data_IF_587537474700
#
_entry.id   IF_587537474700
#
_cell.length_a   1.000
_cell.length_b   1.000
_cell.length_c   1.000
_cell.angle_alpha   90.00
_cell.angle_beta   90.00
_cell.angle_gamma   90.00
#
_symmetry.space_group_name_H-M   'P 1'
#
loop_
_entity.id
_entity.type
_entity.pdbx_description
1 polymer ?
#
# COMPACT_ATOMS: atom_id res chain seq x y z
N UNK A 1 -9.27 6.81 -7.76
CA UNK A 1 -9.04 8.35 -7.91
C UNK A 1 -11.22 8.61 -8.02
N UNK A 2 -12.25 8.02 -8.52
CA UNK A 2 -13.37 8.31 -8.27
C UNK A 2 -14.04 8.35 -7.35
N UNK A 3 -13.91 7.44 -6.22
CA UNK A 3 -14.26 6.72 -5.01
C UNK A 3 -14.04 7.90 -4.12
N UNK A 4 -12.67 8.87 -4.07
CA UNK A 4 -12.19 9.96 -3.00
C UNK A 4 -12.57 11.61 -3.80
N UNK A 5 -13.04 11.49 -4.71
CA UNK A 5 -12.40 12.20 -5.47
C UNK A 5 -12.94 14.06 -4.45
N UNK A 6 -14.53 13.72 -3.98
CA UNK A 6 -14.92 14.62 -3.32
C UNK A 6 -13.77 15.26 -2.26
N UNK A 7 -12.62 14.31 -1.74
CA UNK A 7 -11.76 14.46 -0.34
C UNK A 7 -10.84 15.10 -1.13
N UNK A 8 -9.99 14.55 -2.22
CA UNK A 8 -8.85 14.75 -2.65
C UNK A 8 -8.17 16.26 -3.12
N UNK A 9 -9.51 17.08 -3.10
CA UNK A 9 -9.14 18.82 -3.45
C UNK A 9 -8.55 19.26 -2.00
N UNK A 10 -8.90 18.65 -1.01
CA UNK A 10 -8.32 19.41 0.32
C UNK A 10 -7.11 18.69 0.60
N UNK A 11 -5.87 19.62 0.09
CA UNK A 11 -4.31 19.27 0.52
C UNK A 11 -3.48 20.33 0.83
N UNK A 12 -2.32 19.96 1.92
CA UNK A 12 -1.58 20.65 2.23
C UNK A 12 0.05 19.85 1.96
N UNK A 13 0.94 20.94 2.14
CA UNK A 13 2.11 20.63 1.34
C UNK A 13 2.86 20.11 3.43
N UNK A 14 3.59 18.79 3.05
CA UNK A 14 4.20 18.76 4.43
C UNK A 14 5.69 19.24 4.74
N UNK A 15 6.21 19.23 5.96
CA UNK A 15 7.78 19.60 5.84
C UNK A 15 7.88 18.95 5.61
N UNK A 16 9.39 19.31 4.53
CA UNK A 16 9.87 18.75 3.65
C UNK A 16 11.05 18.27 4.45
N UNK A 17 11.48 18.81 5.34
CA UNK A 17 12.90 17.92 6.48
C UNK A 17 12.23 16.64 7.01
N UNK A 18 10.99 16.65 7.01
CA UNK A 18 10.60 15.12 7.31
C UNK A 18 10.02 14.15 6.50
N UNK A 19 9.60 14.79 5.39
CA UNK A 19 8.52 13.97 4.23
C UNK A 19 9.72 14.20 3.02
N UNK A 20 10.33 14.60 2.87
CA UNK A 20 11.23 14.98 1.72
C UNK A 20 10.40 16.28 0.89
N UNK A 21 11.38 16.47 -0.65
CA UNK A 21 10.70 16.69 -1.47
C UNK A 21 9.29 17.26 -1.66
N UNK A 22 8.42 18.55 -1.83
CA UNK A 22 7.28 18.61 -2.26
C UNK A 22 6.44 17.40 -2.11
N UNK A 23 6.35 16.76 -0.21
CA UNK A 23 5.98 15.65 -0.09
C UNK A 23 3.89 16.92 0.33
N UNK A 24 3.28 15.93 -0.16
CA UNK A 24 1.54 16.12 0.07
C UNK A 24 0.99 15.16 0.95
N UNK A 25 -0.09 15.90 1.60
CA UNK A 25 -1.24 14.93 2.00
C UNK A 25 -2.49 15.58 1.49
N UNK A 26 -3.36 14.72 0.78
CA UNK A 26 -4.58 15.24 0.14
C UNK A 26 -5.87 14.27 0.94
N UNK A 27 -7.11 14.82 1.17
CA UNK A 27 -8.48 13.90 2.27
C UNK A 27 -8.89 14.67 3.03
N UNK A 28 -9.52 14.34 4.10
CA UNK A 28 -10.38 14.89 4.67
C UNK A 28 -9.57 14.80 6.37
N UNK A 29 -10.67 15.00 7.09
CA UNK A 29 -9.77 14.69 8.70
C UNK A 29 -9.94 13.16 8.99
N UNK A 30 -10.61 12.23 8.18
CA UNK A 30 -10.93 10.83 8.47
C UNK A 30 -9.74 9.94 7.24
N UNK A 31 -9.71 10.47 6.41
CA UNK A 31 -8.54 9.74 5.22
C UNK A 31 -7.59 10.59 4.39
N UNK A 32 -6.56 10.35 4.57
CA UNK A 32 -5.62 11.00 4.01
C UNK A 32 -4.53 10.13 3.14
N UNK A 33 -4.37 10.81 1.76
CA UNK A 33 -3.50 10.48 1.01
C UNK A 33 -2.41 11.34 0.84
N UNK A 34 -1.22 10.50 1.19
CA UNK A 34 0.23 11.12 1.15
C UNK A 34 1.10 10.48 0.12
N UNK A 35 1.53 11.79 -0.51
CA UNK A 35 2.55 11.14 -1.43
C UNK A 35 4.20 11.71 -0.95
N UNK A 36 5.19 10.66 -0.96
CA UNK A 36 6.19 10.78 -0.94
C UNK A 36 6.99 11.19 -1.99
N UNK A 37 8.42 11.81 -1.63
CA UNK A 37 9.16 11.33 -3.08
C UNK A 37 10.47 11.62 -2.78
N UNK A 38 11.39 10.71 -3.06
CA UNK A 38 12.90 10.53 -3.25
C UNK A 38 13.63 11.18 -4.26
N UNK A 39 14.31 12.15 -4.28
CA UNK A 39 15.05 12.97 -5.80
C UNK A 39 16.45 12.41 -5.25
N UNK A 40 16.70 11.35 -4.70
CA UNK A 40 18.37 11.03 -4.30
C UNK A 40 18.43 9.73 -4.69
N UNK A 41 19.67 9.63 -4.80
CA UNK A 41 20.51 8.43 -5.64
C UNK A 41 20.42 7.23 -4.10
N UNK A 42 20.29 7.96 -3.19
CA UNK A 42 20.02 6.77 -2.10
C UNK A 42 18.58 6.04 -1.84
N UNK A 43 18.35 4.90 -1.43
CA UNK A 43 16.83 4.62 -0.29
C UNK A 43 16.69 5.43 0.48
N UNK A 44 15.90 6.36 0.80
CA UNK A 44 14.93 6.86 2.05
C UNK A 44 13.88 5.91 2.28
N UNK A 45 14.12 6.56 4.06
CA UNK A 45 12.63 5.83 4.88
C UNK A 45 12.14 7.08 5.45
N UNK A 46 11.30 7.14 5.40
CA UNK A 46 10.42 8.54 5.54
C UNK A 46 9.51 7.89 7.18
N UNK A 47 9.52 8.70 8.01
CA UNK A 47 9.00 8.40 9.31
C UNK A 47 7.46 9.24 9.84
N UNK A 48 6.45 8.51 9.07
CA UNK A 48 5.02 8.95 9.14
C UNK A 48 4.57 8.77 9.95
N UNK A 49 4.16 9.97 10.40
CA UNK A 49 3.01 10.49 11.45
C UNK A 49 1.88 9.99 10.96
N UNK A 50 1.24 9.00 11.97
CA UNK A 50 -0.33 8.31 11.48
C UNK A 50 -1.54 9.55 12.43
N UNK A 51 -1.31 10.96 12.37
CA UNK A 51 -1.87 11.76 13.26
C UNK A 51 -2.01 13.04 12.67
N UNK A 52 -1.92 13.99 13.70
CA UNK A 52 -2.45 15.68 12.90
C UNK A 52 -2.07 16.05 12.04
N UNK A 53 -0.44 15.79 12.06
CA UNK A 53 1.14 16.48 11.12
C UNK A 53 0.85 15.93 9.89
N UNK A 54 0.08 15.11 9.15
CA UNK A 54 -0.26 14.81 7.88
C UNK A 54 -1.92 15.27 7.60
N UNK A 55 -3.13 16.09 8.62
CA UNK A 55 -4.01 16.60 8.65
C UNK A 55 -5.11 15.27 9.00
N UNK A 56 -4.78 14.51 9.61
CA UNK A 56 -5.62 13.24 9.97
C UNK A 56 -5.87 13.58 11.24
N UNK A 57 -7.56 13.96 11.95
CA UNK A 57 -8.13 13.89 13.32
C UNK A 57 -8.39 12.57 13.99
N UNK A 58 -8.19 12.82 15.14
CA UNK A 58 -8.55 12.00 15.88
C UNK A 58 -9.91 10.95 16.44
N UNK A 59 -10.27 9.96 15.81
CA UNK A 59 -11.38 9.35 15.42
C UNK A 59 -10.94 8.13 15.62
N UNK A 60 -11.28 8.03 17.38
CA UNK A 60 -10.89 6.72 18.40
C UNK A 60 -9.56 6.44 18.07
N UNK A 61 -8.79 5.27 18.11
CA UNK A 61 -7.31 5.11 18.50
C UNK A 61 -6.49 4.12 17.03
N UNK A 62 -7.78 4.09 16.18
CA UNK A 62 -7.03 2.77 15.00
C UNK A 62 -6.75 3.60 13.95
N UNK A 63 -6.05 3.46 13.41
CA UNK A 63 -5.46 3.94 11.63
C UNK A 63 -5.05 2.67 10.95
N UNK A 64 -5.77 2.78 9.58
CA UNK A 64 -5.07 1.53 9.12
C UNK A 64 -4.48 2.45 8.08
N UNK A 65 -2.95 2.00 7.90
CA UNK A 65 -2.36 2.15 6.66
C UNK A 65 -2.61 1.80 5.31
N UNK A 66 -2.18 1.87 4.11
CA UNK A 66 -2.38 0.60 2.94
C UNK A 66 -1.47 2.00 1.89
N UNK A 67 -0.43 0.92 1.31
CA UNK A 67 0.62 1.68 0.56
C UNK A 67 -0.27 1.66 -0.62
N UNK A 68 -0.33 2.61 -1.66
CA UNK A 68 -0.60 2.29 -3.21
C UNK A 68 0.02 2.02 -4.57
N UNK A 69 1.07 2.97 -4.22
CA UNK A 69 1.79 2.78 -5.15
C UNK A 69 3.16 2.82 -4.17
N UNK A 70 4.62 2.33 -4.84
CA UNK A 70 4.59 1.26 -6.38
C UNK A 70 3.63 0.03 -6.72
N UNK A 71 3.29 -0.40 -5.63
CA UNK A 71 2.20 -1.57 -5.60
C UNK A 71 1.07 -1.27 -4.46
N UNK A 72 -0.01 -1.97 -4.15
CA UNK A 72 -0.78 -2.03 -3.35
C UNK A 72 -0.32 -3.09 -2.71
N UNK A 73 -0.11 -2.76 -0.90
CA UNK A 73 0.28 -3.58 0.06
C UNK A 73 -0.25 -2.70 1.70
N UNK A 74 -0.91 -3.74 2.25
CA UNK A 74 -1.74 -3.83 3.42
C UNK A 74 -0.27 -3.40 4.56
N UNK A 75 -0.33 -2.41 5.00
CA UNK A 75 0.34 -2.01 6.27
C UNK A 75 0.09 -2.25 7.58
N UNK A 76 -1.31 -2.53 7.51
CA UNK A 76 -1.65 -3.26 9.04
C UNK A 76 -2.41 -1.88 9.15
N UNK A 77 -3.12 -2.02 10.86
CA UNK A 77 -3.63 -1.24 11.75
C UNK A 77 -2.70 -0.73 12.91
N UNK A 78 -2.69 0.49 13.09
CA UNK A 78 -1.37 1.24 14.04
C UNK A 78 -2.53 2.04 14.87
N UNK A 79 -1.81 2.25 15.72
CA UNK A 79 -2.22 3.56 16.66
C UNK A 79 -2.27 5.01 16.08
N UNK A 80 -3.66 5.92 16.30
CA UNK A 80 -3.48 7.25 16.27
C UNK A 80 -2.38 7.72 16.78
N UNK A 81 -1.19 9.13 16.33
CA UNK A 81 -0.16 9.41 16.30
C UNK A 81 0.92 8.57 16.15
N UNK A 82 0.84 7.29 16.43
CA UNK A 82 2.29 6.51 15.73
C UNK A 82 2.83 6.99 14.80
N UNK A 83 4.08 6.66 14.18
CA UNK A 83 4.98 7.03 13.71
C UNK A 83 5.35 5.20 12.45
N UNK A 84 5.17 5.43 11.02
CA UNK A 84 5.31 3.67 10.52
C UNK A 84 6.59 5.05 9.32
N UNK A 85 7.22 3.71 8.89
CA UNK A 85 8.38 3.78 8.00
C UNK A 85 7.80 3.45 6.82
N UNK A 86 8.43 4.23 5.93
CA UNK A 86 8.15 4.45 4.23
C UNK A 86 9.38 4.48 3.75
N UNK A 87 9.38 3.09 2.81
CA UNK A 87 10.94 3.17 1.90
C UNK A 87 10.65 3.53 0.88
N UNK A 88 11.15 4.75 0.21
CA UNK A 88 10.63 5.04 -1.50
C UNK A 88 12.80 5.17 -1.75
N UNK A 89 12.23 4.16 -3.02
CA UNK A 89 13.97 4.20 -3.76
C UNK A 89 14.25 5.19 -4.26
N UNK A 90 15.34 4.91 -4.64
CA UNK A 90 16.01 6.39 -5.89
C UNK A 90 15.20 7.16 -6.41
N UNK A 91 15.14 7.90 -6.89
CA UNK A 91 14.19 8.67 -7.87
C UNK A 91 12.82 7.99 -8.08
N UNK A 92 12.36 7.68 -7.26
CA UNK A 92 11.09 7.09 -6.68
C UNK A 92 9.94 7.67 -6.22
N UNK A 93 8.73 7.65 -5.59
CA UNK A 93 7.79 8.38 -4.94
C UNK A 93 6.72 7.42 -4.15
N UNK A 94 6.17 7.31 -3.32
CA UNK A 94 5.68 6.40 -2.63
C UNK A 94 3.60 7.14 -2.76
N UNK A 95 2.55 6.53 -2.78
CA UNK A 95 1.48 6.82 -2.24
C UNK A 95 0.84 6.17 -1.57
N UNK A 96 0.84 6.59 -0.25
CA UNK A 96 0.18 5.90 1.03
C UNK A 96 -1.52 6.74 1.76
N UNK A 97 -2.04 5.88 1.89
CA UNK A 97 -3.44 6.05 2.17
C UNK A 97 -3.31 5.61 3.88
N UNK A 98 -3.79 6.78 4.63
CA UNK A 98 -4.02 6.45 5.83
C UNK A 98 -5.83 6.60 6.37
N UNK A 99 -6.08 5.67 6.71
CA UNK A 99 -7.59 6.16 7.66
C UNK A 99 -7.70 5.88 8.77
N UNK A 100 -8.99 6.95 9.43
CA UNK A 100 -9.41 5.98 10.98
C UNK A 100 -11.02 5.67 10.81
N UNK A 101 -11.52 5.75 9.64
CA UNK A 101 -12.73 5.19 9.02
C UNK A 101 -12.94 3.76 8.63
N UNK A 102 -13.94 2.80 8.20
CA UNK A 102 -14.46 1.92 7.83
C UNK A 102 -13.50 2.14 6.72
N UNK A 103 -12.91 1.34 5.61
CA UNK A 103 -12.36 1.09 4.56
C UNK A 103 -13.05 1.36 3.31
N UNK A 104 -13.27 2.03 2.36
CA UNK A 104 -14.00 2.34 1.21
C UNK A 104 -13.27 1.29 -0.06
N UNK A 105 -12.40 0.65 -0.06
CA UNK A 105 -12.12 0.09 -0.91
C UNK A 105 -12.66 -1.30 -1.40
N UNK A 106 -12.84 -1.83 -2.45
CA UNK A 106 -13.96 -2.51 -2.69
C UNK A 106 -13.18 -4.61 -2.53
N UNK A 107 -11.71 -4.27 -3.16
CA UNK A 107 -10.73 -5.72 -2.97
C UNK A 107 -9.88 -4.82 -2.25
N UNK A 108 -9.44 -5.67 -1.11
CA UNK A 108 -8.44 -5.78 -0.48
C UNK A 108 -7.41 -7.11 0.07
N UNK A 109 -6.10 -6.96 -0.29
CA UNK A 109 -5.61 -8.34 0.63
C UNK A 109 -4.33 -7.88 0.95
N UNK A 110 -4.15 -8.61 2.26
CA UNK A 110 -3.33 -8.86 3.03
C UNK A 110 -2.16 -9.41 3.21
N UNK A 111 -0.80 -9.74 3.47
CA UNK A 111 0.17 -10.91 3.88
C UNK A 111 1.50 -10.63 2.28
N UNK A 112 0.92 -9.53 1.29
CA UNK A 112 1.97 -9.97 -0.05
C UNK A 112 1.49 -8.53 -0.69
N UNK A 113 2.31 -7.63 -1.20
CA UNK A 113 2.28 -6.96 -2.15
C UNK A 113 1.66 -7.91 -3.84
N UNK A 114 0.72 -6.69 -4.12
CA UNK A 114 -0.66 -6.73 -5.17
C UNK A 114 -0.13 -5.58 -5.90
N UNK A 115 -1.54 -5.97 -7.19
CA UNK A 115 -2.00 -4.95 -7.86
C UNK A 115 -3.49 -5.70 -8.62
N UNK A 116 -4.40 -4.36 -8.76
CA UNK A 116 -5.35 -4.94 -9.05
C UNK A 116 -5.44 -4.56 -10.75
N UNK A 117 -5.79 -5.69 -11.75
CA UNK A 117 -5.49 -5.80 -12.85
C UNK A 117 -6.71 -5.28 -13.64
N UNK A 118 -7.86 -5.90 -12.84
CA UNK A 118 -9.32 -5.72 -12.97
C UNK A 118 -10.41 -5.56 -12.25
N UNK A 119 -11.00 -5.05 -11.51
CA UNK A 119 -12.17 -4.56 -11.21
C UNK A 119 -13.49 -4.94 -11.11
N UNK A 120 -13.77 -5.06 -12.37
CA UNK A 120 -14.66 -4.92 -13.78
C UNK A 120 -15.66 -6.18 -13.07
N UNK A 121 -17.31 -5.92 -12.95
CA UNK A 121 -17.98 -6.98 -13.14
C UNK A 121 -18.31 -8.33 -11.89
N UNK A 122 -17.78 -7.38 -10.99
CA UNK A 122 -17.59 -8.48 -9.03
C UNK A 122 -16.73 -9.80 -9.75
N UNK A 123 -16.09 -9.65 -10.66
CA UNK A 123 -14.98 -10.73 -10.57
C UNK A 123 -13.78 -10.04 -10.68
N UNK A 124 -12.93 -9.88 -9.91
CA UNK A 124 -11.74 -9.02 -9.96
C UNK A 124 -10.23 -9.99 -9.86
N UNK A 125 -9.64 -9.42 -10.86
CA UNK A 125 -8.65 -10.23 -11.12
C UNK A 125 -7.33 -9.05 -10.42
N UNK A 126 -6.46 -9.83 -9.80
CA UNK A 126 -5.12 -9.32 -8.96
C UNK A 126 -4.13 -10.27 -9.72
N UNK A 127 -3.17 -9.26 -9.34
CA UNK A 127 -1.76 -9.90 -10.00
C UNK A 127 -0.70 -9.49 -8.32
N UNK A 128 -0.32 -11.03 -7.76
CA UNK A 128 0.10 -11.26 -6.84
C UNK A 128 1.49 -10.89 -6.76
N UNK A 129 2.47 -10.00 -6.20
CA UNK A 129 3.69 -9.65 -6.38
C UNK A 129 4.60 -10.12 -4.98
N UNK A 130 4.97 -11.54 -5.70
CA UNK A 130 6.34 -12.31 -4.11
C UNK A 130 7.41 -12.38 -5.00
N UNK A 131 8.56 -12.42 -4.18
CA UNK A 131 10.31 -13.00 -4.47
C UNK A 131 10.17 -14.10 -4.63
N UNK A 132 11.02 -14.76 -5.49
CA UNK A 132 11.31 -16.42 -6.43
C UNK A 132 11.39 -16.78 -4.90
N UNK A 133 10.87 -18.05 -4.82
CA UNK A 133 11.33 -19.05 -3.69
C UNK A 133 10.83 -18.81 -2.43
N UNK A 134 9.75 -17.88 -2.06
CA UNK A 134 9.34 -17.13 -0.74
C UNK A 134 7.84 -17.67 -1.18
N UNK A 135 7.71 -17.72 0.74
CA UNK A 135 5.91 -18.64 0.74
C UNK A 135 5.08 -17.11 1.23
N UNK A 136 3.89 -16.99 1.39
CA UNK A 136 3.57 -15.90 1.41
C UNK A 136 2.19 -16.15 2.24
N UNK A 137 1.26 -15.82 3.14
CA UNK A 137 0.22 -15.82 3.56
C UNK A 137 -0.95 -14.79 3.55
N UNK A 138 -1.32 -15.27 1.82
CA UNK A 138 -3.21 -14.12 1.77
C UNK A 138 -3.55 -14.20 2.63
N UNK A 139 -4.23 -12.94 2.70
CA UNK A 139 -5.44 -13.48 3.37
C UNK A 139 -6.51 -11.90 2.37
N UNK A 140 -7.63 -12.83 2.11
CA UNK A 140 -8.57 -12.44 1.32
C UNK A 140 -9.72 -11.20 2.77
N UNK A 141 -9.00 -10.10 2.85
CA UNK A 141 -9.74 -9.16 4.33
C UNK A 141 -9.48 -7.91 4.05
N UNK A 142 -10.06 -6.83 4.54
CA UNK A 142 -10.27 -5.59 4.79
C UNK A 142 -11.14 -5.18 3.44
N UNK A 143 -11.43 -5.31 2.35
CA UNK A 143 -12.54 -5.10 0.92
C UNK A 143 -14.04 -5.00 1.72
N UNK A 144 -14.75 -3.84 1.11
CA UNK A 144 -16.04 -4.27 1.32
C UNK A 144 -16.64 -5.24 0.12
N UNK A 145 -16.13 -6.18 -0.34
CA UNK A 145 -16.59 -7.71 -0.94
C UNK A 145 -16.52 -8.60 -0.24
N UNK A 146 -17.09 -9.39 0.16
CA UNK A 146 -17.28 -10.81 0.11
C UNK A 146 -16.74 -11.85 -1.22
N UNK A 147 -16.00 -12.98 -0.86
CA UNK A 147 -15.74 -13.59 -2.03
C UNK A 147 -16.16 -14.93 -2.08
N UNK A 148 -17.32 -15.67 -3.00
CA UNK A 148 -17.89 -16.48 -3.24
C UNK A 148 -17.06 -17.68 -3.56
N UNK A 149 -16.09 -17.37 -4.25
CA UNK A 149 -15.06 -18.41 -4.72
C UNK A 149 -13.46 -17.62 -5.07
N UNK A 150 -12.47 -18.63 -4.89
CA UNK A 150 -11.22 -17.82 -5.69
C UNK A 150 -10.46 -18.72 -6.30
N UNK A 151 -9.26 -18.58 -7.26
CA UNK A 151 -8.55 -19.67 -7.44
C UNK A 151 -6.89 -19.02 -7.65
N UNK A 152 -6.13 -19.24 -7.53
CA UNK A 152 -4.47 -18.64 -7.97
C UNK A 152 -3.83 -19.82 -9.09
N UNK A 153 -3.42 -18.99 -10.24
CA UNK A 153 -2.97 -19.77 -11.64
C UNK A 153 -3.80 -20.67 -11.88
N UNK A 154 -5.31 -20.66 -11.81
CA UNK A 154 -6.35 -21.54 -11.92
C UNK A 154 -6.99 -23.09 -10.93
N UNK A 155 -6.24 -22.57 -9.96
CA UNK A 155 -6.07 -23.62 -8.47
C UNK A 155 -7.42 -23.14 -7.79
N UNK A 156 -8.64 -23.67 -7.50
CA UNK A 156 -8.96 -23.49 -6.46
C UNK A 156 -8.47 -23.24 -4.90
N UNK A 157 -8.73 -22.39 -4.56
CA UNK A 157 -8.55 -21.94 -3.15
C UNK A 157 -9.80 -21.11 -2.32
N UNK A 158 -9.39 -21.42 -0.81
CA UNK A 158 -10.25 -20.80 0.59
C UNK A 158 -10.55 -19.41 0.39
N UNK A 159 -12.09 -19.03 0.53
CA UNK A 159 -12.05 -17.51 -0.15
C UNK A 159 -11.92 -16.88 1.13
N UNK A 160 -11.01 -16.59 2.02
CA UNK A 160 -10.84 -16.33 3.39
C UNK A 160 -9.18 -15.99 2.98
N UNK A 161 -8.22 -16.64 2.28
CA UNK A 161 -7.01 -16.92 1.80
C UNK A 161 -6.50 -17.90 1.49
N UNK A 162 -4.66 -17.67 1.36
CA UNK A 162 -4.15 -18.75 0.82
C UNK A 162 -2.92 -18.60 1.24
N UNK A 163 -2.11 -19.79 1.33
CA UNK A 163 -0.81 -19.85 1.34
C UNK A 163 0.05 -20.27 0.01
N UNK A 164 1.01 -19.03 -0.79
CA UNK A 164 0.89 -18.87 -1.69
C UNK A 164 3.03 -18.91 -2.04
N UNK A 165 3.58 -20.08 -2.76
CA UNK A 165 5.12 -20.13 -2.47
C UNK A 165 5.20 -19.37 -4.08
N UNK A 166 6.04 -18.67 -4.39
CA UNK A 166 6.81 -18.41 -5.34
C UNK A 166 7.53 -19.54 -5.65
N UNK A 167 7.86 -19.90 -7.34
CA UNK A 167 8.87 -20.78 -7.54
C UNK A 167 10.07 -19.90 -7.58
N UNK A 168 10.67 -20.65 -8.13
CA UNK A 168 12.58 -20.03 -8.53
C UNK A 168 13.23 -20.19 -6.81
N UNK A 169 14.53 -20.05 -6.88
CA UNK A 169 15.16 -19.86 -5.93
C UNK A 169 15.05 -18.83 -4.86
N UNK A 170 15.43 -18.86 -3.43
CA UNK A 170 15.54 -17.41 -2.64
C UNK A 170 16.80 -16.53 -3.05
N UNK A 171 16.95 -15.69 -3.54
CA UNK A 171 17.91 -14.46 -4.24
C UNK A 171 18.09 -14.29 -2.82
N UNK A 172 19.65 -13.53 -3.25
CA UNK A 172 20.16 -12.69 -1.39
C UNK A 172 19.46 -11.38 -1.27
N UNK A 173 19.68 -10.93 -0.60
CA UNK A 173 19.47 -9.48 -0.28
C UNK A 173 19.41 -8.72 -0.94
N UNK A 174 20.51 -8.39 -1.33
CA UNK A 174 21.50 -7.21 -2.16
C UNK A 174 20.98 -7.34 -3.94
N UNK A 175 20.38 -8.76 -4.31
CA UNK A 175 20.18 -8.83 -5.36
C UNK A 175 18.72 -8.38 -5.66
N UNK A 176 17.80 -8.72 -4.19
CA UNK A 176 16.61 -8.19 -4.50
C UNK A 176 16.39 -6.60 -4.62
N UNK A 177 17.38 -6.17 -3.88
CA UNK A 177 17.56 -4.91 -3.67
C UNK A 177 17.55 -4.13 -5.78
N UNK A 178 18.57 -4.54 -6.15
CA UNK A 178 18.70 -4.35 -7.82
C UNK A 178 17.52 -4.56 -8.18
N UNK A 179 16.85 -5.63 -8.35
CA UNK A 179 15.53 -6.13 -9.01
C UNK A 179 14.06 -5.10 -8.67
N UNK A 180 14.58 -4.93 -7.54
CA UNK A 180 13.39 -3.43 -7.08
C UNK A 180 13.17 -2.44 -7.88
N UNK A 181 15.01 -2.10 -7.91
CA UNK A 181 15.48 -0.48 -8.66
C UNK A 181 14.77 -0.91 -9.92
N UNK A 182 15.64 -2.25 -10.99
CA UNK A 182 15.04 -2.28 -12.76
C UNK A 182 13.81 -2.12 -12.59
N UNK A 183 12.64 -2.96 -11.77
CA UNK A 183 11.75 -3.02 -12.17
C UNK A 183 11.06 -1.66 -12.01
N UNK A 184 11.39 -0.80 -11.15
CA UNK A 184 11.15 0.35 -10.90
C UNK A 184 11.34 1.18 -12.20
N UNK A 185 12.21 0.91 -13.28
CA UNK A 185 12.17 1.96 -14.52
C UNK A 185 11.68 1.15 -15.64
N UNK A 186 10.86 0.33 -15.57
CA UNK A 186 10.16 -0.38 -16.23
C UNK A 186 8.32 0.04 -16.70
N UNK A 187 8.28 1.39 -15.41
CA UNK A 187 6.73 1.86 -15.72
C UNK A 187 6.82 3.08 -15.57
#
# INVERSE_FOLDING_TARGET
>A
HRQYADILVNGQRLPENNYGPEALTRGDGNTRFITLRNLTWNTVTYHVNLGKEVGLEQNGNKVKARLYHPYIYDMGNHSYGSTIDVKVLPFRAALLKVTNVKEKDKVALSGIPYNIVNDYSGNPTIKLLGMPGMSYKVKFDGGNISFKSADIDGKKVGTKGANVKFPGEKLKEDFYRHIGEMNACDI
#
